data_IF_991345125786
#
_entry.id   IF_991345125786
#
_cell.length_a   1.000
_cell.length_b   1.000
_cell.length_c   1.000
_cell.angle_alpha   90.00
_cell.angle_beta   90.00
_cell.angle_gamma   90.00
#
_symmetry.space_group_name_H-M   'P 1'
#
loop_
_entity.id
_entity.type
_entity.pdbx_description
1 polymer ?
#
# COMPACT_ATOMS: atom_id res chain seq x y z
N UNK A 1 -31.75 25.47 1.97
CA UNK A 1 -32.10 24.70 3.08
C UNK A 1 -30.56 24.89 4.08
N UNK A 2 -30.50 25.50 4.71
CA UNK A 2 -28.90 25.43 5.57
C UNK A 2 -29.08 24.62 6.57
N UNK A 3 -28.19 22.94 5.50
CA UNK A 3 -27.82 21.81 6.48
C UNK A 3 -26.95 21.79 7.79
N UNK A 4 -26.69 22.71 8.94
CA UNK A 4 -25.89 22.99 10.09
C UNK A 4 -25.13 21.25 10.19
N UNK A 5 -25.78 20.15 9.70
CA UNK A 5 -25.33 18.96 10.75
C UNK A 5 -24.02 18.35 9.80
N UNK A 6 -24.15 18.98 8.05
CA UNK A 6 -23.32 19.08 7.09
C UNK A 6 -22.27 19.85 6.79
N UNK A 7 -22.14 20.60 7.71
CA UNK A 7 -21.10 21.39 7.78
C UNK A 7 -20.08 21.51 8.34
N UNK A 8 -20.15 20.47 9.60
CA UNK A 8 -19.31 19.58 10.38
C UNK A 8 -18.30 19.21 9.97
N UNK A 9 -17.10 19.39 10.48
CA UNK A 9 -15.52 18.31 9.75
C UNK A 9 -16.03 16.83 9.83
N UNK A 10 -16.39 16.48 10.74
CA UNK A 10 -16.58 14.79 10.79
C UNK A 10 -17.76 14.25 10.12
N UNK A 11 -18.49 15.22 8.87
CA UNK A 11 -19.77 15.15 8.19
C UNK A 11 -19.25 15.08 7.06
N UNK A 12 -17.82 15.79 6.54
CA UNK A 12 -17.16 15.93 5.16
C UNK A 12 -17.50 14.39 4.48
N UNK A 13 -17.04 13.14 4.91
CA UNK A 13 -16.84 11.84 4.09
C UNK A 13 -19.07 11.48 3.90
N UNK A 14 -20.37 12.13 4.56
CA UNK A 14 -21.29 11.77 4.62
C UNK A 14 -21.88 12.48 3.35
N UNK A 15 -21.18 13.47 2.79
CA UNK A 15 -21.92 14.76 2.14
C UNK A 15 -22.57 13.92 0.85
N UNK A 16 -21.84 13.37 0.31
CA UNK A 16 -21.87 12.57 -1.29
C UNK A 16 -22.88 11.91 -0.87
N UNK A 17 -22.75 10.19 -0.07
CA UNK A 17 -24.06 9.57 -0.06
C UNK A 17 -25.25 10.18 0.16
N UNK A 18 -25.12 11.53 1.44
CA UNK A 18 -26.49 11.74 1.75
C UNK A 18 -27.14 13.05 0.49
N UNK A 19 -26.52 13.32 -0.37
CA UNK A 19 -26.86 14.38 -1.81
C UNK A 19 -27.13 13.22 -2.32
N UNK A 20 -26.65 12.13 -2.55
CA UNK A 20 -27.06 10.94 -3.36
C UNK A 20 -28.42 10.38 -3.37
N UNK A 21 -28.62 10.02 -2.63
CA UNK A 21 -30.07 9.63 -1.43
C UNK A 21 -30.85 10.30 -1.55
N UNK A 22 -31.03 11.57 -1.14
CA UNK A 22 -31.81 12.95 -0.85
C UNK A 22 -32.25 13.72 -2.11
N UNK A 23 -31.30 13.71 -3.54
CA UNK A 23 -31.53 14.59 -4.03
C UNK A 23 -31.81 14.59 -5.37
N UNK A 24 -31.07 12.77 -5.60
CA UNK A 24 -31.10 12.45 -7.22
C UNK A 24 -32.78 12.32 -7.25
N UNK A 25 -33.13 11.94 -8.52
CA UNK A 25 -34.30 10.95 -8.48
C UNK A 25 -34.08 9.40 -8.70
N UNK A 26 -35.12 8.58 -8.25
CA UNK A 26 -34.97 7.22 -8.29
C UNK A 26 -34.73 7.13 -10.03
N UNK A 27 -33.79 5.59 -9.51
CA UNK A 27 -33.21 5.40 -10.76
C UNK A 27 -31.88 5.65 -11.03
N UNK A 28 -31.99 6.95 -10.91
CA UNK A 28 -30.27 7.38 -11.27
C UNK A 28 -29.67 7.67 -9.56
N UNK A 29 -30.22 7.60 -8.65
CA UNK A 29 -29.55 7.24 -7.43
C UNK A 29 -29.17 5.82 -6.82
N UNK A 30 -30.26 4.90 -7.96
CA UNK A 30 -29.41 3.52 -8.07
C UNK A 30 -28.65 3.03 -8.69
N UNK A 31 -28.28 3.66 -10.00
CA UNK A 31 -27.03 3.65 -10.66
C UNK A 31 -25.87 4.42 -9.87
N UNK A 32 -26.07 5.48 -9.67
CA UNK A 32 -25.18 5.54 -9.02
C UNK A 32 -24.25 4.86 -7.36
N UNK A 33 -25.39 4.50 -6.89
CA UNK A 33 -25.11 3.68 -5.75
C UNK A 33 -23.95 2.46 -6.39
N UNK A 34 -24.99 1.92 -7.22
CA UNK A 34 -24.38 0.36 -7.91
C UNK A 34 -22.68 0.39 -8.49
N UNK A 35 -22.91 1.79 -9.07
CA UNK A 35 -21.44 2.33 -9.79
C UNK A 35 -20.21 2.46 -8.56
N UNK A 36 -20.71 2.83 -7.13
CA UNK A 36 -20.00 3.28 -6.10
C UNK A 36 -19.68 1.63 -5.71
N UNK A 37 -20.59 0.67 -5.54
CA UNK A 37 -20.13 -0.78 -5.08
C UNK A 37 -19.78 -1.13 -5.93
N UNK A 38 -19.50 -1.44 -7.55
CA UNK A 38 -18.78 -1.89 -8.77
C UNK A 38 -17.31 -1.24 -8.58
N UNK A 39 -17.05 0.20 -7.97
CA UNK A 39 -15.52 0.44 -8.41
C UNK A 39 -15.06 0.05 -6.69
N UNK A 40 -15.87 0.04 -5.65
CA UNK A 40 -15.12 -0.44 -4.81
C UNK A 40 -15.07 -1.65 -4.75
N UNK A 41 -15.94 -2.87 -5.35
CA UNK A 41 -15.33 -4.08 -5.24
C UNK A 41 -14.04 -4.35 -5.98
N UNK A 42 -13.97 -3.57 -7.51
CA UNK A 42 -13.31 -3.81 -8.16
C UNK A 42 -11.58 -3.60 -7.65
N UNK A 43 -11.36 -2.43 -7.14
CA UNK A 43 -10.63 -2.06 -6.04
C UNK A 43 -10.01 -3.29 -4.95
N UNK A 44 -11.12 -3.93 -4.35
CA UNK A 44 -10.88 -4.82 -3.02
C UNK A 44 -10.34 -6.34 -3.56
N UNK A 45 -11.46 -6.81 -4.95
CA UNK A 45 -10.49 -7.74 -5.43
C UNK A 45 -9.76 -7.81 -6.18
N UNK A 46 -8.54 -6.39 -6.63
CA UNK A 46 -7.81 -6.56 -7.00
C UNK A 46 -6.35 -7.02 -6.03
N UNK A 47 -6.55 -6.05 -4.27
CA UNK A 47 -6.02 -6.17 -3.58
C UNK A 47 -5.76 -7.38 -3.06
N UNK A 48 -7.12 -7.95 -2.40
CA UNK A 48 -7.14 -8.99 -2.47
C UNK A 48 -6.50 -10.13 -2.88
N UNK A 49 -6.87 -10.12 -4.12
CA UNK A 49 -5.72 -10.77 -5.47
C UNK A 49 -4.14 -11.34 -5.43
N UNK A 50 -4.04 -9.61 -5.05
CA UNK A 50 -2.23 -9.48 -5.09
C UNK A 50 -1.92 -9.77 -3.90
N UNK A 51 -2.32 -9.26 -2.97
CA UNK A 51 -2.16 -10.48 -1.15
C UNK A 51 -1.72 -11.92 -1.82
N UNK A 52 -3.52 -12.29 -1.71
CA UNK A 52 -3.24 -14.13 -2.43
C UNK A 52 -2.13 -14.72 -2.96
N UNK A 53 -1.89 -13.80 -4.00
CA UNK A 53 -0.70 -14.42 -4.77
C UNK A 53 0.30 -13.85 -4.67
N UNK A 54 0.77 -11.96 -3.73
CA UNK A 54 2.00 -12.28 -2.87
C UNK A 54 2.51 -13.65 -1.92
N UNK A 55 1.41 -13.96 -0.76
CA UNK A 55 1.60 -14.96 0.01
C UNK A 55 1.94 -16.10 -0.83
N UNK A 56 1.27 -16.55 -2.13
CA UNK A 56 1.59 -18.11 -2.72
C UNK A 56 2.94 -17.51 -2.94
N UNK A 57 3.41 -17.14 -4.08
CA UNK A 57 4.79 -16.65 -4.42
C UNK A 57 6.10 -16.56 -3.64
N UNK A 58 5.80 -15.55 -2.85
CA UNK A 58 6.82 -15.12 -1.67
C UNK A 58 6.95 -16.39 -0.32
N UNK A 59 5.82 -16.88 -0.36
CA UNK A 59 6.26 -17.48 1.49
C UNK A 59 5.74 -19.19 0.45
N UNK A 60 4.15 -19.53 0.16
CA UNK A 60 4.16 -20.75 -0.22
C UNK A 60 4.91 -21.90 -1.03
N UNK A 61 5.13 -21.17 -2.09
CA UNK A 61 6.20 -22.27 -2.61
C UNK A 61 7.50 -22.15 -2.44
N UNK A 62 7.89 -21.22 -1.78
CA UNK A 62 9.27 -20.76 -0.53
C UNK A 62 9.54 -21.78 0.18
N UNK A 63 8.36 -22.26 0.78
CA UNK A 63 8.54 -22.90 1.66
C UNK A 63 8.00 -24.61 1.48
N UNK A 64 7.24 -24.79 0.57
CA UNK A 64 6.97 -25.97 -0.34
C UNK A 64 7.12 -26.21 -1.46
N UNK A 65 8.81 -26.59 -1.72
CA UNK A 65 8.74 -26.16 -3.26
C UNK A 65 8.51 -27.82 -4.13
N UNK A 66 7.94 -28.03 -3.33
CA UNK A 66 6.51 -29.61 -4.54
C UNK A 66 5.12 -29.26 -4.13
N UNK A 67 4.80 -27.88 -3.89
CA UNK A 67 3.12 -27.57 -4.32
C UNK A 67 2.76 -27.65 -5.60
N UNK A 68 1.59 -28.41 -5.92
CA UNK A 68 0.97 -27.86 -7.41
C UNK A 68 0.73 -27.22 -7.30
N UNK A 69 -0.23 -26.79 -8.79
CA UNK A 69 -0.72 -25.79 -8.74
C UNK A 69 -1.94 -25.95 -7.95
N UNK A 70 -2.68 -27.13 -7.68
CA UNK A 70 -3.99 -27.72 -7.62
C UNK A 70 -4.10 -26.49 -6.01
N UNK A 71 -3.01 -27.26 -4.89
CA UNK A 71 -2.94 -27.02 -3.84
C UNK A 71 -2.33 -25.45 -3.50
N UNK A 72 -1.69 -24.81 -4.38
CA UNK A 72 -1.44 -23.27 -4.90
C UNK A 72 -2.56 -22.19 -5.15
N UNK A 73 -3.80 -22.80 -5.39
CA UNK A 73 -5.00 -22.31 -5.63
C UNK A 73 -5.96 -22.46 -4.62
N UNK A 74 -5.45 -23.37 -4.17
CA UNK A 74 -6.48 -23.60 -2.66
C UNK A 74 -6.16 -23.30 -1.75
N UNK A 75 -4.87 -22.71 -1.33
CA UNK A 75 -3.81 -21.89 -0.75
C UNK A 75 -4.66 -20.69 -0.51
N UNK A 76 -4.57 -19.86 -2.16
CA UNK A 76 -4.54 -18.89 -2.87
C UNK A 76 -6.40 -18.48 -1.84
N UNK A 77 -7.03 -19.18 -2.70
CA UNK A 77 -8.68 -19.12 -1.72
C UNK A 77 -8.72 -18.80 -0.36
N UNK A 78 -8.12 -19.37 0.45
CA UNK A 78 -8.11 -19.68 1.79
C UNK A 78 -7.59 -17.80 2.42
N UNK A 79 -6.34 -18.06 1.91
CA UNK A 79 -6.22 -16.13 2.32
C UNK A 79 -6.90 -15.45 1.81
N UNK A 80 -7.48 -15.29 0.56
CA UNK A 80 -8.67 -14.02 0.11
C UNK A 80 -9.47 -14.38 1.26
N UNK A 81 -10.39 -15.51 1.71
CA UNK A 81 -11.16 -15.41 2.46
C UNK A 81 -10.90 -14.96 3.90
N UNK A 82 -9.57 -15.26 4.60
CA UNK A 82 -8.83 -14.62 5.31
C UNK A 82 -9.20 -13.65 5.51
N UNK A 83 -8.32 -12.98 4.74
CA UNK A 83 -8.26 -11.50 4.03
C UNK A 83 -8.68 -10.71 4.35
N UNK A 84 -10.30 -11.07 3.76
CA UNK A 84 -11.86 -10.55 3.87
C UNK A 84 -12.63 -10.46 4.96
N UNK A 85 -12.09 -12.04 5.37
CA UNK A 85 -12.98 -11.67 7.50
C UNK A 85 -12.21 -10.75 7.60
N UNK A 86 -10.51 -10.84 7.59
CA UNK A 86 -9.68 -10.22 8.73
C UNK A 86 -10.19 -8.22 8.23
N UNK A 87 -10.33 -7.90 6.88
CA UNK A 87 -11.04 -6.78 6.63
C UNK A 87 -12.24 -6.25 6.96
N UNK A 88 -12.88 -7.37 6.60
CA UNK A 88 -14.42 -7.18 7.17
C UNK A 88 -14.41 -6.73 8.82
N UNK A 89 -13.79 -7.29 9.15
CA UNK A 89 -13.78 -7.64 10.97
C UNK A 89 -13.20 -5.70 11.51
N UNK A 90 -11.91 -5.17 10.57
CA UNK A 90 -11.50 -3.91 10.93
C UNK A 90 -12.17 -2.83 10.16
N UNK A 91 -13.13 -3.44 9.16
CA UNK A 91 -13.77 -1.84 8.86
C UNK A 91 -15.17 -2.00 9.82
N UNK A 92 -15.53 -3.24 10.57
CA UNK A 92 -16.56 -3.31 11.36
C UNK A 92 -16.21 -2.94 12.58
N UNK A 93 -15.19 -2.39 13.15
CA UNK A 93 -14.53 -1.82 14.29
C UNK A 93 -14.18 -0.55 14.33
N UNK A 94 -13.81 -0.26 12.96
CA UNK A 94 -13.29 1.69 12.32
C UNK A 94 -14.81 2.64 12.62
N UNK A 95 -15.98 1.60 11.88
CA UNK A 95 -17.50 2.39 11.97
C UNK A 95 -17.66 2.76 13.38
N UNK A 96 -17.01 2.21 14.52
CA UNK A 96 -17.42 2.43 15.55
C UNK A 96 -16.48 3.84 16.00
N UNK A 97 -15.42 4.08 15.80
CA UNK A 97 -14.64 4.76 16.10
C UNK A 97 -14.84 6.35 15.27
N UNK A 98 -14.86 7.04 16.14
CA UNK A 98 -15.22 8.61 15.65
C UNK A 98 -14.21 9.25 14.71
N UNK A 99 -14.02 8.51 13.56
CA UNK A 99 -13.03 8.69 12.67
C UNK A 99 -12.99 10.07 11.84
N UNK A 100 -12.59 11.45 12.47
CA UNK A 100 -13.29 12.73 11.67
C UNK A 100 -12.57 12.68 9.45
N UNK A 101 -11.76 12.03 9.51
CA UNK A 101 -11.40 11.85 7.92
C UNK A 101 -11.09 10.79 7.76
N UNK A 102 -11.36 9.89 7.03
CA UNK A 102 -11.26 8.54 6.73
C UNK A 102 -10.11 8.59 5.26
N UNK A 103 -9.88 9.51 4.74
CA UNK A 103 -8.71 10.00 3.68
C UNK A 103 -7.75 9.89 4.57
N UNK A 104 -7.60 11.18 5.74
CA UNK A 104 -6.27 10.85 6.30
C UNK A 104 -5.45 9.76 7.03
N UNK A 105 -6.62 8.95 7.78
CA UNK A 105 -6.16 7.74 7.87
C UNK A 105 -5.25 7.08 7.32
N UNK A 106 -6.22 6.71 5.95
CA UNK A 106 -6.21 5.88 4.69
C UNK A 106 -4.50 6.25 4.37
N UNK A 107 -4.09 7.35 3.51
CA UNK A 107 -3.36 8.37 3.20
C UNK A 107 -1.53 7.92 4.99
N UNK A 108 -2.11 8.86 5.58
CA UNK A 108 -1.49 8.32 6.59
C UNK A 108 -0.36 6.65 6.78
N UNK A 109 -1.51 5.93 6.77
CA UNK A 109 -0.77 4.17 6.54
C UNK A 109 -0.50 3.59 5.12
N UNK A 110 -0.90 4.34 4.17
CA UNK A 110 -0.22 4.46 3.01
C UNK A 110 1.84 4.86 3.21
N UNK A 111 1.91 5.98 3.81
CA UNK A 111 2.70 6.90 3.75
C UNK A 111 3.34 6.01 5.14
N UNK A 112 3.32 6.02 5.75
CA UNK A 112 3.84 4.95 6.69
C UNK A 112 4.60 3.66 6.03
N UNK A 113 3.71 3.19 5.85
CA UNK A 113 4.49 1.45 4.99
C UNK A 113 4.96 1.54 3.95
N UNK A 114 4.11 2.22 3.26
CA UNK A 114 4.79 2.00 1.46
C UNK A 114 5.77 2.81 1.33
N UNK A 115 6.06 4.37 2.42
CA UNK A 115 7.50 5.22 1.56
C UNK A 115 8.45 4.47 1.66
N UNK A 116 8.92 4.02 2.79
CA UNK A 116 10.45 2.93 2.63
C UNK A 116 10.03 1.98 2.03
N UNK A 117 9.27 1.31 2.04
CA UNK A 117 9.15 0.07 0.39
C UNK A 117 9.42 0.98 -0.79
N UNK A 118 8.91 2.02 -0.99
CA UNK A 118 9.32 2.45 -2.13
C UNK A 118 10.66 3.08 -2.45
N UNK A 119 11.48 3.61 -1.00
CA UNK A 119 12.65 3.33 -1.28
C UNK A 119 13.48 2.38 -1.42
N UNK A 120 13.03 1.59 -1.43
CA UNK A 120 14.10 0.19 -1.32
C UNK A 120 14.11 0.01 -2.79
N UNK A 121 12.56 0.02 -3.49
CA UNK A 121 12.51 -0.39 -4.86
C UNK A 121 13.57 0.38 -5.95
N UNK A 122 13.61 2.14 -5.60
CA UNK A 122 14.01 3.31 -6.10
C UNK A 122 15.80 2.94 -6.05
N UNK A 123 16.38 2.11 -4.72
CA UNK A 123 17.53 2.22 -4.20
C UNK A 123 18.16 0.61 -5.51
N UNK A 124 17.00 -0.19 -5.72
CA UNK A 124 17.73 -0.92 -6.77
C UNK A 124 17.52 -0.52 -7.85
N UNK A 125 16.61 0.22 -8.61
CA UNK A 125 16.05 0.26 -10.09
C UNK A 125 17.17 1.80 -10.16
N UNK A 126 17.53 2.53 -9.45
CA UNK A 126 18.62 3.61 -9.65
C UNK A 126 19.73 3.30 -9.48
N UNK A 127 20.11 2.35 -8.52
CA UNK A 127 21.68 2.58 -7.80
C UNK A 127 22.23 0.88 -8.79
N UNK A 128 23.64 0.97 -9.39
CA UNK A 128 24.47 -0.02 -9.28
C UNK A 128 24.71 -0.88 -8.51
N UNK A 129 25.05 -0.06 -7.09
CA UNK A 129 25.59 -0.24 -6.00
C UNK A 129 24.83 -0.95 -5.24
N UNK A 130 23.48 -1.33 -5.24
CA UNK A 130 22.61 -2.04 -4.18
C UNK A 130 23.01 -3.16 -3.71
N UNK A 131 22.84 -2.57 -2.11
CA UNK A 131 23.52 -4.57 -1.35
C UNK A 131 21.75 -5.24 -0.57
N UNK A 132 22.07 -6.32 -0.46
CA UNK A 132 20.67 -6.77 0.25
C UNK A 132 20.80 -6.13 1.46
N UNK A 133 22.09 -5.64 2.58
CA UNK A 133 22.04 -5.16 3.47
C UNK A 133 21.97 -3.88 3.10
N UNK A 134 22.11 -3.38 2.39
CA UNK A 134 21.64 -2.19 2.38
C UNK A 134 20.28 -1.41 2.27
N UNK A 135 19.16 -2.31 1.54
CA UNK A 135 18.23 -2.59 1.19
C UNK A 135 17.41 -2.77 2.71
N UNK A 136 17.30 -3.97 3.35
CA UNK A 136 17.17 -3.93 4.45
C UNK A 136 17.39 -3.08 5.33
N UNK A 137 18.47 -2.40 5.70
CA UNK A 137 19.14 -1.60 6.74
C UNK A 137 18.23 -0.04 6.50
N UNK A 138 18.30 0.67 5.34
CA UNK A 138 17.40 1.08 4.28
C UNK A 138 16.08 1.55 4.56
N UNK A 139 15.53 0.50 4.61
CA UNK A 139 13.78 0.00 4.75
C UNK A 139 13.44 -0.20 6.17
N UNK A 140 14.32 -0.26 7.01
CA UNK A 140 13.72 -0.31 8.88
C UNK A 140 14.33 0.88 9.08
N UNK A 141 15.16 1.41 8.99
CA UNK A 141 15.42 2.97 9.12
C UNK A 141 14.65 3.90 8.42
N UNK A 142 14.07 3.89 7.15
CA UNK A 142 12.92 4.66 6.63
C UNK A 142 11.85 4.31 7.29
N UNK A 143 11.17 3.09 7.62
CA UNK A 143 10.45 2.86 8.61
C UNK A 143 10.44 3.87 9.81
N UNK A 144 11.44 3.04 10.25
CA UNK A 144 11.79 3.85 11.82
C UNK A 144 11.51 5.43 11.83
N UNK A 145 12.22 6.02 10.72
CA UNK A 145 11.88 7.38 10.38
C UNK A 145 10.83 8.12 10.66
N UNK A 146 10.11 7.05 9.69
CA UNK A 146 8.28 7.61 9.68
C UNK A 146 7.60 7.60 10.69
N UNK A 147 7.75 6.48 11.37
CA UNK A 147 7.01 6.55 12.83
C UNK A 147 7.60 7.23 13.66
N UNK A 148 8.92 7.69 13.39
CA UNK A 148 9.00 8.89 14.79
C UNK A 148 8.80 10.16 14.34
N UNK A 149 8.57 10.12 12.93
CA UNK A 149 8.33 11.49 12.69
C UNK A 149 6.79 11.63 12.81
N UNK A 150 6.04 11.05 13.15
CA UNK A 150 4.46 10.31 12.98
C UNK A 150 3.97 10.59 14.44
N UNK A 151 4.77 10.27 15.36
CA UNK A 151 4.97 10.02 16.98
C UNK A 151 5.20 11.26 17.22
N UNK A 152 6.40 12.28 17.03
CA UNK A 152 7.30 13.31 17.55
C UNK A 152 7.02 14.66 16.95
N UNK A 153 6.06 14.69 15.80
CA UNK A 153 6.05 16.36 14.71
C UNK A 153 4.65 16.48 14.72
N UNK A 154 4.50 17.04 14.06
CA UNK A 154 3.06 17.63 13.38
C UNK A 154 3.19 18.05 11.79
N UNK A 155 3.84 17.00 11.24
CA UNK A 155 4.40 16.92 10.06
C UNK A 155 2.83 16.55 9.65
N UNK A 156 2.44 16.85 8.15
CA UNK A 156 1.19 16.92 7.46
C UNK A 156 1.68 14.95 6.95
N UNK A 157 0.42 14.61 6.49
CA UNK A 157 0.77 12.75 5.97
C UNK A 157 1.46 12.52 4.92
N UNK A 158 0.90 13.82 4.00
CA UNK A 158 1.61 14.09 2.57
C UNK A 158 3.16 13.92 2.67
N UNK A 159 3.95 13.70 3.53
CA UNK A 159 5.21 14.15 3.52
C UNK A 159 5.67 12.30 3.76
N UNK A 160 4.90 12.01 4.69
CA UNK A 160 5.66 10.63 5.20
C UNK A 160 6.57 9.76 4.24
N UNK A 161 5.58 9.44 3.39
CA UNK A 161 6.01 8.89 2.25
C UNK A 161 6.99 9.47 1.90
N UNK A 162 7.25 10.71 1.31
CA UNK A 162 8.62 11.14 1.03
C UNK A 162 9.48 11.25 2.23
N UNK A 163 9.69 11.39 2.96
CA UNK A 163 10.60 11.30 3.98
C UNK A 163 11.04 9.82 4.61
N UNK A 164 10.49 8.79 4.67
CA UNK A 164 10.45 7.41 4.51
C UNK A 164 10.91 7.03 3.33
N UNK A 165 11.02 7.49 2.11
CA UNK A 165 11.41 7.44 1.10
C UNK A 165 13.10 7.46 0.88
N UNK A 166 13.20 8.84 1.31
CA UNK A 166 14.46 10.11 1.23
C UNK A 166 15.22 9.08 2.33
N UNK A 167 14.70 9.05 3.63
CA UNK A 167 15.59 8.24 4.63
C UNK A 167 15.78 6.51 4.01
N UNK A 168 15.44 5.95 3.66
CA UNK A 168 15.75 4.57 2.89
C UNK A 168 16.63 4.92 1.54
N UNK A 169 16.66 5.64 0.93
CA UNK A 169 17.17 5.79 -0.17
C UNK A 169 18.49 6.24 0.32
N UNK A 170 19.06 7.44 1.52
CA UNK A 170 20.32 7.97 1.22
C UNK A 170 20.76 6.78 2.47
N UNK A 171 20.12 6.26 3.63
CA UNK A 171 20.67 5.33 4.46
C UNK A 171 21.22 4.19 3.74
N UNK A 172 20.04 3.01 2.67
CA UNK A 172 20.39 2.12 1.89
C UNK A 172 21.35 2.19 1.14
N UNK A 173 21.65 3.51 0.29
CA UNK A 173 23.14 4.15 -0.33
C UNK A 173 24.18 3.97 0.48
N UNK A 174 23.93 4.82 1.24
CA UNK A 174 25.31 4.67 2.38
C UNK A 174 25.86 3.17 2.77
N UNK A 175 24.80 2.61 3.21
CA UNK A 175 25.30 1.26 3.43
C UNK A 175 25.83 0.24 2.09
N UNK A 176 25.12 0.97 1.30
CA UNK A 176 25.44 -0.10 -0.03
C UNK A 176 26.73 0.39 -0.31
N UNK A 177 27.92 1.49 -0.13
CA UNK A 177 29.03 1.96 -0.45
C UNK A 177 29.66 1.23 0.40
N UNK A 178 29.60 0.70 1.82
CA UNK A 178 30.25 0.07 2.52
C UNK A 178 30.83 -1.27 2.62
N UNK A 179 29.01 -1.67 2.22
CA UNK A 179 29.19 -3.35 1.86
C UNK A 179 28.47 -3.51 0.45
N UNK A 180 29.45 -3.49 -0.67
CA UNK A 180 28.78 -3.71 -1.97
C UNK A 180 28.59 -5.67 -1.53
N UNK A 181 27.13 -6.02 -2.33
CA UNK A 181 26.83 -7.47 -2.41
C UNK A 181 27.89 -7.87 -3.36
N UNK A 182 28.20 -8.80 -3.13
CA UNK A 182 29.42 -10.20 -4.26
C UNK A 182 28.67 -10.29 -5.66
N UNK A 183 26.75 -10.40 -5.55
CA UNK A 183 25.94 -10.46 -6.08
C UNK A 183 25.67 -9.36 -6.89
N UNK A 184 26.17 -10.09 -8.51
CA UNK A 184 25.71 -9.25 -9.33
C UNK A 184 24.59 -9.25 -9.85
N UNK A 185 23.74 -8.12 -9.38
CA UNK A 185 22.48 -7.59 -9.73
C UNK A 185 22.69 -7.06 -11.38
N UNK A 186 23.57 -7.82 -12.06
CA UNK A 186 23.01 -7.20 -13.24
C UNK A 186 22.16 -7.69 -14.32
N UNK A 187 21.35 -6.68 -14.87
CA UNK A 187 20.33 -6.91 -15.90
C UNK A 187 19.32 -6.40 -15.22
N UNK A 188 19.19 -6.43 -13.71
CA UNK A 188 18.01 -5.31 -13.25
C UNK A 188 17.52 -3.75 -13.47
N UNK A 189 19.03 -3.58 -13.45
CA UNK A 189 18.93 -1.99 -13.72
C UNK A 189 18.68 -1.26 -14.56
N UNK A 190 17.83 -0.24 -15.00
CA UNK A 190 17.12 0.74 -15.91
C UNK A 190 17.89 0.60 -17.18
N UNK A 191 19.37 0.97 -16.81
CA UNK A 191 20.66 0.98 -17.85
C UNK A 191 20.98 -0.54 -18.52
N UNK A 192 20.65 -1.59 -17.97
CA UNK A 192 20.95 -2.86 -18.58
C UNK A 192 19.95 -3.21 -19.41
N UNK A 193 18.58 -2.87 -19.06
CA UNK A 193 17.58 -3.04 -19.72
C UNK A 193 17.42 -2.30 -21.17
N UNK A 194 17.88 -0.96 -20.73
CA UNK A 194 18.10 0.05 -22.42
C UNK A 194 19.42 -1.45 -23.26
N UNK A 195 20.36 -1.46 -22.75
CA UNK A 195 21.11 -2.50 -23.38
C UNK A 195 20.82 -3.83 -24.02
N UNK A 196 20.07 -4.78 -23.38
CA UNK A 196 18.77 -5.72 -23.78
C UNK A 196 17.87 -5.03 -25.39
N UNK A 197 17.35 -4.18 -25.14
CA UNK A 197 16.74 -4.05 -25.70
C UNK A 197 17.62 -3.37 -27.45
N UNK A 198 18.00 -3.27 -27.51
CA UNK A 198 19.13 -2.67 -28.81
C UNK A 198 20.16 -3.99 -29.11
N UNK A 199 19.98 -5.00 -28.79
CA UNK A 199 20.75 -5.83 -29.02
C UNK A 199 19.66 -6.81 -29.70
#
# INVERSE_FOLDING_TARGET
ANHPELAQPAAADRIVPWFVVRQLPAGIAGVVIAGVFAAAMSSLDSSMNSVATAYVSDFHRRFSAAATDAQCLTIAKIVTVAVGVAGTGIALWMAQVDIQYLFDYFNTLLGLVGGSLTGVFLLAALTRRGSSAGALVGWAVGAAATIATALCTDVTFYLYAAIGCLTCLAVGYGVSLLQPDAKSVAGLHIHDLKKKAHA
#
